data_IF_368802640247
#
_entry.id   IF_368802640247
#
_cell.length_a   1.000
_cell.length_b   1.000
_cell.length_c   1.000
_cell.angle_alpha   90.00
_cell.angle_beta   90.00
_cell.angle_gamma   90.00
#
_symmetry.space_group_name_H-M   'P 1'
#
loop_
_entity.id
_entity.type
_entity.pdbx_description
1 polymer ?
#
# COMPACT_ATOMS: atom_id res chain seq x y z
N UNK A 1 -13.61 -0.07 -0.92
CA UNK A 1 -12.09 -0.21 -2.05
C UNK A 1 -10.66 -0.25 -0.54
N UNK A 2 -11.00 -0.32 0.69
CA UNK A 2 -10.04 -0.49 1.28
C UNK A 2 -10.14 -1.47 2.36
N UNK A 3 -11.10 -2.35 2.03
CA UNK A 3 -11.66 -3.52 3.09
C UNK A 3 -10.78 -4.84 2.45
N UNK A 4 -9.75 -4.52 1.89
CA UNK A 4 -9.31 -6.16 1.40
C UNK A 4 -7.46 -6.01 1.63
N UNK A 5 -7.32 -6.88 2.65
CA UNK A 5 -6.09 -7.10 2.91
C UNK A 5 -4.74 -6.87 2.53
N UNK A 6 -4.64 -7.10 1.36
CA UNK A 6 -3.83 -7.10 0.07
C UNK A 6 -3.52 -5.48 -0.66
N UNK A 7 -4.71 -5.21 -0.56
CA UNK A 7 -4.47 -3.83 -1.19
C UNK A 7 -4.38 -2.82 0.21
N UNK A 8 -4.34 -2.84 1.33
CA UNK A 8 -3.69 -2.39 2.43
C UNK A 8 -2.56 -2.49 2.87
N UNK A 9 -1.89 -3.73 2.61
CA UNK A 9 -0.67 -3.99 2.72
C UNK A 9 0.27 -3.37 1.54
N UNK A 10 -0.18 -3.31 0.30
CA UNK A 10 0.06 -2.91 -0.75
C UNK A 10 -0.04 -1.09 -0.62
N UNK A 11 -0.75 -0.82 0.23
CA UNK A 11 -0.47 0.60 0.41
C UNK A 11 0.34 0.89 1.46
N UNK A 12 0.72 0.31 2.55
CA UNK A 12 1.59 -0.09 3.38
C UNK A 12 2.77 0.01 3.14
N UNK A 13 2.92 -0.78 1.73
CA UNK A 13 4.23 -1.24 1.58
C UNK A 13 4.60 0.61 0.75
N UNK A 14 3.87 0.72 0.17
CA UNK A 14 4.20 2.13 -0.87
C UNK A 14 4.29 2.95 0.28
N UNK A 15 3.56 3.28 1.33
CA UNK A 15 3.67 4.76 2.05
C UNK A 15 4.79 4.79 2.64
N UNK A 16 6.11 3.34 2.90
CA UNK A 16 7.10 3.60 3.54
C UNK A 16 7.82 3.65 2.18
N UNK A 17 8.41 3.09 1.01
CA UNK A 17 8.82 3.23 0.19
C UNK A 17 8.08 3.29 -1.47
N UNK A 18 8.55 4.10 -2.48
CA UNK A 18 7.80 3.65 -3.58
C UNK A 18 8.47 2.50 -4.44
N UNK A 19 7.69 1.68 -4.90
CA UNK A 19 8.09 0.45 -5.41
C UNK A 19 7.71 -0.48 -6.57
N UNK A 20 8.39 -1.12 -7.33
CA UNK A 20 7.75 -1.97 -8.44
C UNK A 20 7.01 -3.13 -8.33
N UNK A 21 6.23 -3.51 -9.09
CA UNK A 21 5.32 -4.69 -9.30
C UNK A 21 6.05 -5.99 -8.35
N UNK A 22 7.33 -6.17 -9.21
CA UNK A 22 8.45 -7.37 -8.60
C UNK A 22 8.35 -7.59 -7.07
N UNK A 23 9.14 -6.24 -6.52
CA UNK A 23 9.02 -6.52 -5.67
C UNK A 23 8.24 -6.26 -4.41
N UNK A 24 6.80 -5.44 -4.96
CA UNK A 24 5.25 -5.79 -4.43
C UNK A 24 5.18 -7.35 -4.01
N UNK A 25 5.17 -7.62 -5.19
CA UNK A 25 4.47 -9.17 -5.18
C UNK A 25 5.82 -9.80 -3.79
N UNK A 26 6.85 -9.94 -4.25
CA UNK A 26 8.28 -10.30 -3.38
C UNK A 26 7.45 -10.10 -1.69
N UNK A 27 7.13 -9.05 -1.42
CA UNK A 27 6.94 -8.55 -0.23
C UNK A 27 5.42 -9.05 0.40
N UNK A 28 4.32 -8.96 -0.54
CA UNK A 28 3.22 -9.29 -0.51
C UNK A 28 2.84 -10.98 -0.54
N UNK A 29 3.81 -11.56 -0.80
CA UNK A 29 3.80 -12.91 -1.02
C UNK A 29 2.63 -13.74 -2.39
N UNK A 30 1.54 -12.35 -2.68
CA UNK A 30 0.89 -12.54 -3.43
C UNK A 30 1.04 -12.43 -4.61
N UNK A 31 0.17 -13.00 -5.94
CA UNK A 31 0.56 -13.51 -7.03
C UNK A 31 0.55 -12.66 -8.34
N UNK A 32 1.74 -12.33 -9.13
CA UNK A 32 1.45 -11.24 -9.89
C UNK A 32 0.72 -10.22 -10.49
N UNK A 33 -0.10 -11.05 -10.66
CA UNK A 33 -1.46 -11.11 -11.32
C UNK A 33 -2.73 -10.18 -10.31
N UNK A 34 -2.58 -10.66 -9.14
CA UNK A 34 -3.13 -10.21 -7.91
C UNK A 34 -2.81 -8.47 -7.76
N UNK A 35 -0.97 -8.69 -7.53
CA UNK A 35 -0.62 -7.34 -7.30
C UNK A 35 -1.26 -6.45 -8.21
N UNK A 36 -1.01 -6.88 -9.82
CA UNK A 36 -0.99 -5.84 -10.88
C UNK A 36 -2.88 -5.45 -11.11
N UNK A 37 -3.67 -6.39 -10.70
CA UNK A 37 -4.83 -5.66 -10.18
C UNK A 37 -5.20 -5.23 -9.37
N UNK A 38 -4.77 -5.07 -8.34
CA UNK A 38 -4.50 -4.28 -6.91
C UNK A 38 -4.30 -3.07 -7.30
N UNK A 39 -3.07 -2.99 -8.01
CA UNK A 39 -2.59 -1.66 -8.41
C UNK A 39 -3.33 -1.06 -9.54
N UNK A 40 -3.89 -1.88 -10.09
CA UNK A 40 -4.70 -1.48 -11.41
C UNK A 40 -6.09 -0.54 -10.72
N UNK A 41 -6.32 -0.86 -9.85
CA UNK A 41 -7.41 -0.49 -8.69
C UNK A 41 -7.22 0.55 -8.45
N UNK A 42 -6.18 0.31 -7.30
CA UNK A 42 -5.72 1.89 -6.91
C UNK A 42 -5.33 2.94 -7.22
N UNK A 43 -4.76 2.71 -9.07
CA UNK A 43 -4.39 3.66 -9.89
C UNK A 43 -5.81 4.36 -10.48
N UNK A 44 -6.49 3.36 -10.36
CA UNK A 44 -7.73 4.40 -11.15
C UNK A 44 -8.18 4.82 -10.24
N UNK A 45 -8.55 4.41 -8.69
CA UNK A 45 -8.85 5.72 -7.35
C UNK A 45 -8.73 7.16 -7.68
N UNK A 46 -7.11 7.20 -8.04
CA UNK A 46 -6.10 8.46 -7.66
C UNK A 46 -5.59 8.05 -6.67
N UNK A 47 -5.57 7.00 -5.86
CA UNK A 47 -4.56 6.65 -4.76
C UNK A 47 -2.81 6.27 -4.91
N UNK A 48 -2.81 5.73 -6.33
CA UNK A 48 -1.34 6.05 -6.42
C UNK A 48 -1.10 6.31 -7.67
N UNK A 49 0.44 6.87 -8.22
CA UNK A 49 0.95 7.54 -8.99
C UNK A 49 1.80 6.47 -9.68
N UNK A 50 1.91 6.36 -10.63
CA UNK A 50 2.92 5.74 -11.48
C UNK A 50 4.08 6.26 -12.26
N UNK A 51 5.64 6.04 -11.99
CA UNK A 51 6.45 6.87 -12.66
C UNK A 51 7.04 5.82 -13.92
N UNK A 52 7.44 5.38 -14.33
CA UNK A 52 8.46 4.88 -15.56
C UNK A 52 10.04 5.15 -15.13
N UNK A 53 10.64 4.04 -14.75
CA UNK A 53 11.92 4.46 -14.58
C UNK A 53 12.80 3.21 -14.86
N UNK A 54 13.73 3.53 -16.09
CA UNK A 54 14.26 3.13 -16.73
C UNK A 54 13.32 2.07 -17.80
N UNK A 55 13.54 0.73 -17.32
CA UNK A 55 12.60 -0.62 -17.40
C UNK A 55 11.43 -0.98 -16.92
N UNK A 56 11.43 -0.35 -15.68
CA UNK A 56 10.61 -0.65 -14.72
C UNK A 56 9.29 0.40 -14.34
N UNK A 57 8.42 -0.01 -13.95
CA UNK A 57 7.13 0.83 -13.38
C UNK A 57 7.18 1.12 -12.04
N UNK A 58 7.58 2.22 -11.37
CA UNK A 58 7.70 2.23 -10.18
C UNK A 58 6.01 2.95 -9.47
N UNK A 59 5.57 2.48 -8.33
CA UNK A 59 4.23 2.60 -7.24
C UNK A 59 4.84 3.95 -6.50
N UNK A 60 3.87 4.66 -6.67
CA UNK A 60 4.17 5.98 -5.05
C UNK A 60 2.37 6.12 -4.84
N UNK A 61 2.54 6.91 -3.46
CA UNK A 61 0.94 7.16 -3.02
C UNK A 61 1.63 8.29 -3.73
N UNK A 62 -0.19 8.53 -4.18
CA UNK A 62 -0.50 9.60 -4.88
C UNK A 62 -0.58 11.09 -3.80
N UNK A 63 -0.70 11.52 -2.74
CA UNK A 63 -1.07 12.04 -1.88
C UNK A 63 -0.22 11.63 -0.21
N UNK A 64 0.74 12.63 0.16
CA UNK A 64 1.08 12.71 1.63
C UNK A 64 -0.25 12.47 2.54
N UNK A 65 -1.14 13.25 2.24
CA UNK A 65 -2.16 13.01 3.67
C UNK A 65 -2.82 11.57 3.39
N UNK A 66 -3.33 10.99 2.42
CA UNK A 66 -3.11 9.24 2.20
C UNK A 66 -2.22 8.53 3.25
N UNK A 67 -0.84 9.03 2.55
CA UNK A 67 0.02 8.28 3.47
C UNK A 67 -0.47 7.84 4.72
N UNK A 68 -0.49 9.49 5.35
CA UNK A 68 -0.89 9.68 6.84
C UNK A 68 -1.74 8.84 7.45
N UNK A 69 -3.13 8.99 6.83
CA UNK A 69 -4.24 8.11 6.62
C UNK A 69 -3.91 6.53 7.09
N UNK A 70 -3.50 6.22 5.98
CA UNK A 70 -3.00 4.60 5.93
C UNK A 70 -2.18 3.93 7.16
N UNK A 71 -1.13 5.28 7.25
CA UNK A 71 -0.25 4.97 8.35
C UNK A 71 -1.02 4.77 10.07
N UNK A 72 -1.82 5.62 9.96
CA UNK A 72 -2.92 5.62 11.48
C UNK A 72 -3.62 5.48 11.35
N UNK A 73 -4.60 4.64 10.13
CA UNK A 73 -5.22 3.48 10.53
C UNK A 73 -4.77 2.04 10.66
N UNK A 74 -3.45 1.73 10.19
CA UNK A 74 -2.87 0.57 10.24
C UNK A 74 -2.29 0.41 11.91
N UNK A 75 -1.84 1.65 12.29
CA UNK A 75 -1.08 1.90 13.67
C UNK A 75 -2.20 1.29 14.50
N UNK A 76 -3.59 2.07 14.43
CA UNK A 76 -4.23 1.66 15.21
C UNK A 76 -5.27 0.29 15.51
N UNK A 77 -5.35 -0.07 13.93
CA UNK A 77 -5.43 -1.40 13.91
C UNK A 77 -4.70 -2.88 14.40
N UNK A 78 -3.28 -2.01 14.20
CA UNK A 78 -2.16 -2.80 15.09
C UNK A 78 -2.29 -3.21 16.67
N UNK A 79 -2.31 -2.08 17.27
CA UNK A 79 -2.90 -1.56 18.54
C UNK A 79 -4.19 -2.12 18.97
N UNK A 80 -5.24 -2.76 18.21
CA UNK A 80 -6.55 -3.21 18.18
C UNK A 80 -5.99 -5.21 18.34
N UNK A 81 -4.55 -5.82 17.47
CA UNK A 81 -4.45 -7.09 17.68
C UNK A 81 -3.19 -7.02 18.57
N UNK A 82 -2.76 -6.10 18.87
CA UNK A 82 -1.58 -6.65 20.34
C UNK A 82 -2.26 -6.13 21.52
N UNK A 83 -3.01 -5.58 21.57
CA UNK A 83 -4.15 -5.05 22.77
C UNK A 83 -2.99 -4.55 23.87
N UNK A 84 -2.08 -3.07 23.14
CA UNK A 84 -1.48 -2.36 24.22
C UNK A 84 -2.43 -0.88 24.04
N UNK A 85 -2.43 -0.24 25.69
CA UNK A 85 -3.29 0.87 26.02
C UNK A 85 -2.69 2.21 24.85
N UNK A 86 -3.93 2.76 24.93
CA UNK A 86 -3.80 4.32 23.74
C UNK A 86 -2.96 5.17 24.46
N UNK A 87 -1.42 5.47 24.58
CA UNK A 87 -0.96 6.51 25.20
C UNK A 87 -1.53 8.12 25.19
N UNK A 88 -2.65 8.95 25.72
CA UNK A 88 -3.16 10.34 25.76
C UNK A 88 -1.68 10.90 25.35
#
# INVERSE_FOLDING_TARGET
MLSDPTRLHILWLLAQEPSDVTSLVERTGASRTSVSQHLAKLRFSGLVRTQKESRRVVYSIADGHLTRLVMEGLNHADHKVTGEPAHD
#
